data_IF_715278039120
#
_entry.id   IF_715278039120
#
_cell.length_a   1.000
_cell.length_b   1.000
_cell.length_c   1.000
_cell.angle_alpha   90.00
_cell.angle_beta   90.00
_cell.angle_gamma   90.00
#
_symmetry.space_group_name_H-M   'P 1'
#
loop_
_entity.id
_entity.type
_entity.pdbx_description
1 polymer ?
#
# COMPACT_ATOMS: atom_id res chain seq x y z
N UNK A 1 9.36 -16.53 4.62
CA UNK A 1 9.77 -17.44 4.49
C UNK A 1 10.90 -17.70 5.56
N UNK A 2 11.26 -18.68 6.63
CA UNK A 2 12.33 -18.85 7.38
C UNK A 2 12.90 -19.98 6.83
N UNK A 3 14.40 -19.67 7.18
CA UNK A 3 15.46 -20.60 6.55
C UNK A 3 16.41 -20.84 7.94
N UNK A 4 16.28 -22.32 8.49
CA UNK A 4 17.01 -22.82 9.72
C UNK A 4 17.41 -24.35 9.15
N UNK A 5 19.07 -24.59 9.65
CA UNK A 5 19.58 -25.47 9.36
C UNK A 5 19.31 -26.27 8.55
N UNK A 6 19.74 -25.60 7.15
CA UNK A 6 19.73 -25.96 5.54
C UNK A 6 18.04 -26.25 5.14
N UNK A 7 17.20 -25.89 6.12
CA UNK A 7 16.00 -26.19 5.97
C UNK A 7 14.95 -24.64 5.46
N UNK A 8 14.08 -24.43 4.67
CA UNK A 8 13.06 -23.68 4.42
C UNK A 8 11.98 -23.81 4.27
N UNK A 9 11.01 -23.24 5.09
CA UNK A 9 9.46 -22.99 4.99
C UNK A 9 9.31 -21.74 4.76
N UNK A 10 8.49 -21.60 4.09
CA UNK A 10 7.30 -20.31 2.96
C UNK A 10 6.24 -20.76 3.21
N UNK A 11 5.34 -19.54 3.51
CA UNK A 11 3.98 -19.05 3.66
C UNK A 11 3.39 -18.49 2.33
N UNK A 12 2.69 -19.04 1.82
CA UNK A 12 2.11 -18.45 0.46
C UNK A 12 0.54 -17.86 1.26
N UNK A 13 0.28 -16.73 0.63
CA UNK A 13 -1.45 -16.33 0.97
C UNK A 13 -2.10 -15.10 -0.16
N UNK A 14 -2.77 -15.73 -1.03
CA UNK A 14 -3.14 -14.65 -2.15
C UNK A 14 -4.29 -13.42 -1.72
N UNK A 15 -4.35 -13.43 -0.30
CA UNK A 15 -5.44 -12.38 0.42
C UNK A 15 -7.13 -12.41 0.05
N UNK A 16 -7.32 -13.48 -0.39
CA UNK A 16 -8.46 -14.42 -0.91
C UNK A 16 -8.90 -15.40 -0.04
N UNK A 17 -8.33 -16.89 -0.71
CA UNK A 17 -8.57 -18.31 -0.23
C UNK A 17 -7.92 -18.89 -0.50
N UNK A 18 -6.47 -18.48 -1.10
CA UNK A 18 -5.77 -19.65 -1.12
C UNK A 18 -4.49 -19.41 -0.52
N UNK A 19 -4.16 -20.83 0.73
CA UNK A 19 -3.13 -20.23 1.28
C UNK A 19 -2.76 -21.59 1.22
N UNK A 20 -0.97 -21.60 1.79
CA UNK A 20 -0.06 -22.97 0.94
C UNK A 20 1.60 -22.54 2.11
N UNK A 21 1.48 -23.93 2.83
CA UNK A 21 3.09 -23.60 3.50
C UNK A 21 3.54 -24.94 2.54
N UNK A 22 4.90 -24.17 2.34
CA UNK A 22 6.15 -24.92 1.59
C UNK A 22 7.07 -25.11 1.96
N UNK A 23 7.96 -26.59 2.47
CA UNK A 23 8.99 -26.76 2.98
C UNK A 23 9.81 -27.74 2.07
N UNK A 24 11.14 -27.58 2.06
CA UNK A 24 11.89 -28.15 1.57
C UNK A 24 13.73 -28.09 1.86
N UNK A 25 14.40 -28.05 1.44
CA UNK A 25 15.66 -28.50 1.47
C UNK A 25 16.35 -26.86 1.04
N UNK A 26 17.33 -26.15 1.21
CA UNK A 26 18.08 -25.23 0.81
C UNK A 26 19.67 -25.93 0.23
N UNK A 27 20.25 -26.11 -0.70
CA UNK A 27 21.32 -26.49 -1.28
C UNK A 27 22.35 -25.53 -0.66
N UNK A 28 23.64 -25.99 -1.02
CA UNK A 28 24.47 -25.10 -0.60
C UNK A 28 25.26 -23.94 -1.46
N UNK A 29 24.95 -23.89 -2.48
CA UNK A 29 24.91 -22.82 -3.40
C UNK A 29 23.29 -21.70 -3.27
N UNK A 30 23.11 -22.43 -2.54
CA UNK A 30 21.54 -21.59 -1.96
C UNK A 30 20.29 -22.00 -2.94
N UNK A 31 20.52 -22.84 -3.96
CA UNK A 31 19.05 -23.56 -4.51
C UNK A 31 18.49 -23.87 -3.94
N UNK A 32 17.18 -24.03 -3.61
CA UNK A 32 16.10 -24.83 -3.12
C UNK A 32 14.53 -24.54 -3.95
N UNK A 33 13.84 -25.93 -3.17
CA UNK A 33 12.93 -26.75 -4.27
C UNK A 33 11.65 -26.68 -2.60
N UNK A 34 10.68 -26.17 -2.63
CA UNK A 34 10.02 -26.79 -1.55
C UNK A 34 8.70 -26.69 -2.14
N UNK A 35 7.96 -27.74 -1.60
CA UNK A 35 6.49 -28.00 -1.46
C UNK A 35 5.56 -28.18 -0.97
N UNK A 36 4.28 -28.15 -1.21
CA UNK A 36 3.02 -28.34 -0.30
C UNK A 36 2.53 -29.65 -0.27
N UNK A 37 1.64 -29.53 0.52
CA UNK A 37 0.91 -30.76 0.36
C UNK A 37 -0.06 -31.36 -0.94
N UNK A 38 -0.96 -29.55 -0.99
CA UNK A 38 -1.95 -29.55 -2.28
C UNK A 38 -0.69 -29.79 -3.19
N UNK A 39 -0.06 -29.64 -3.83
CA UNK A 39 1.17 -30.18 -5.25
C UNK A 39 1.63 -28.23 -5.34
N UNK A 40 1.15 -27.34 -4.77
CA UNK A 40 2.18 -26.01 -4.84
C UNK A 40 3.78 -26.23 -4.91
N UNK A 41 4.76 -26.08 -6.05
CA UNK A 41 5.96 -25.89 -6.14
C UNK A 41 6.74 -24.50 -5.59
N UNK A 42 7.51 -24.51 -5.01
CA UNK A 42 8.50 -23.21 -5.22
C UNK A 42 10.25 -23.25 -5.55
N UNK A 43 10.16 -22.71 -6.41
CA UNK A 43 11.77 -22.70 -7.01
C UNK A 43 12.31 -21.29 -6.77
N UNK A 44 13.72 -21.96 -6.22
CA UNK A 44 14.53 -20.37 -6.30
C UNK A 44 15.88 -20.13 -6.23
N UNK A 45 16.45 -19.16 -5.44
CA UNK A 45 18.05 -19.07 -5.06
C UNK A 45 18.35 -17.81 -4.01
N UNK A 46 18.78 -18.12 -3.04
CA UNK A 46 19.48 -17.62 -2.19
C UNK A 46 20.56 -16.84 -2.33
N UNK A 47 20.66 -15.66 -2.86
CA UNK A 47 21.77 -14.92 -3.03
C UNK A 47 21.99 -13.62 -1.58
N UNK A 48 22.99 -13.39 -1.24
CA UNK A 48 23.18 -12.26 -0.57
C UNK A 48 22.48 -12.19 0.74
N UNK A 49 21.55 -12.71 1.31
CA UNK A 49 20.40 -12.83 1.78
C UNK A 49 18.60 -12.21 1.56
N UNK A 50 18.71 -12.56 -0.18
CA UNK A 50 17.84 -12.18 -0.95
C UNK A 50 17.29 -13.43 -1.68
N UNK A 51 16.04 -13.79 -1.63
CA UNK A 51 15.82 -15.13 -2.66
C UNK A 51 15.34 -14.93 -3.41
N UNK A 52 14.99 -14.91 -4.52
CA UNK A 52 14.18 -14.86 -5.60
C UNK A 52 14.13 -16.28 -6.53
N UNK A 53 12.63 -16.28 -6.96
CA UNK A 53 12.24 -17.62 -7.75
C UNK A 53 10.60 -17.47 -8.12
N UNK A 54 10.46 -18.73 -8.59
CA UNK A 54 8.51 -18.70 -8.69
C UNK A 54 8.09 -19.50 -7.98
N UNK A 55 7.08 -18.88 -7.61
CA UNK A 55 6.13 -20.26 -7.20
C UNK A 55 4.70 -20.81 -7.90
N UNK A 56 4.34 -22.24 -7.98
CA UNK A 56 3.43 -22.54 -8.76
C UNK A 56 2.17 -23.13 -7.68
N UNK A 57 1.14 -22.69 -8.25
CA UNK A 57 0.06 -23.18 -7.35
C UNK A 57 -0.65 -23.39 -8.33
N UNK A 58 -1.51 -24.50 -8.87
CA UNK A 58 -2.68 -24.62 -9.58
C UNK A 58 -1.74 -24.41 -11.26
N UNK A 59 -2.50 -24.15 -11.95
CA UNK A 59 -2.21 -23.37 -13.24
C UNK A 59 -1.16 -22.10 -13.34
N UNK A 60 -1.16 -21.16 -11.78
CA UNK A 60 -0.38 -20.26 -12.19
C UNK A 60 0.77 -20.12 -11.48
N UNK A 61 1.87 -19.36 -12.18
CA UNK A 61 3.02 -19.21 -11.79
C UNK A 61 3.20 -17.95 -11.47
N UNK A 62 3.57 -17.40 -9.86
CA UNK A 62 4.00 -15.95 -9.15
C UNK A 62 5.54 -16.00 -9.10
N UNK A 63 6.28 -15.34 -9.56
CA UNK A 63 7.37 -14.80 -9.52
C UNK A 63 7.43 -14.16 -8.25
N UNK A 64 8.85 -14.12 -7.15
CA UNK A 64 8.73 -13.47 -6.15
C UNK A 64 10.35 -13.08 -6.03
N UNK A 65 10.42 -11.91 -5.39
CA UNK A 65 11.73 -11.81 -4.58
C UNK A 65 11.37 -10.77 -3.13
N UNK A 66 12.49 -11.89 -2.13
CA UNK A 66 12.16 -11.52 -0.48
C UNK A 66 13.62 -11.66 0.16
N UNK A 67 13.45 -10.48 0.41
CA UNK A 67 15.08 -10.04 0.95
C UNK A 67 14.69 -10.45 2.44
N UNK A 68 16.05 -10.41 3.33
CA UNK A 68 16.14 -11.07 4.39
C UNK A 68 15.85 -9.80 5.05
N UNK A 69 14.36 -10.30 6.27
CA UNK A 69 14.07 -9.79 7.07
C UNK A 69 15.37 -8.93 8.33
N UNK A 70 15.48 -7.13 7.98
CA UNK A 70 16.74 -6.54 8.73
C UNK A 70 15.83 -6.75 10.31
N UNK A 71 16.02 -7.30 11.69
CA UNK A 71 15.30 -7.39 12.57
C UNK A 71 15.19 -5.49 13.23
N UNK A 72 13.73 -5.29 13.35
CA UNK A 72 13.90 -4.14 14.17
C UNK A 72 14.74 -4.00 14.96
N UNK A 73 15.45 -3.10 15.44
CA UNK A 73 15.86 -2.63 16.86
C UNK A 73 15.16 -1.62 17.23
N UNK A 74 14.44 -1.99 18.32
CA UNK A 74 13.66 -1.34 18.83
C UNK A 74 14.22 -0.12 19.76
N UNK A 75 14.41 0.50 19.25
CA UNK A 75 14.79 1.90 19.51
C UNK A 75 13.36 2.66 20.84
N UNK A 76 14.41 2.36 21.91
CA UNK A 76 13.20 3.25 23.04
C UNK A 76 13.43 4.54 23.13
N UNK A 77 12.12 4.99 23.02
CA UNK A 77 11.66 6.48 23.52
C UNK A 77 11.94 6.58 24.70
N UNK A 78 13.10 7.26 25.63
CA UNK A 78 12.37 7.59 26.78
C UNK A 78 11.86 8.57 26.89
N UNK A 79 10.74 8.97 27.50
CA UNK A 79 10.15 10.04 27.89
C UNK A 79 11.23 10.99 29.13
N UNK A 80 11.47 12.32 28.66
CA UNK A 80 11.74 13.53 29.24
C UNK A 80 10.49 14.28 29.88
N UNK A 81 10.03 14.74 30.95
CA UNK A 81 8.93 15.48 30.85
C UNK A 81 9.43 17.16 31.26
N UNK A 82 8.50 18.15 31.23
CA UNK A 82 8.68 19.36 31.48
C UNK A 82 7.20 19.91 32.09
N UNK A 83 7.08 20.43 32.96
CA UNK A 83 5.95 20.74 33.62
C UNK A 83 5.86 22.28 32.95
N UNK A 84 4.80 23.12 32.95
CA UNK A 84 3.93 24.16 33.31
C UNK A 84 2.76 25.01 32.94
N UNK A 85 2.27 25.16 34.03
CA UNK A 85 1.46 25.56 34.63
C UNK A 85 0.93 26.92 34.33
N UNK A 86 -0.06 27.44 34.38
CA UNK A 86 -1.53 27.31 34.47
C UNK A 86 -2.22 28.73 34.18
N UNK A 87 -3.95 29.03 33.60
CA UNK A 87 -4.52 29.12 33.78
C UNK A 87 -6.10 28.90 33.33
N UNK A 88 -7.13 29.52 34.24
CA UNK A 88 -8.41 29.50 34.26
C UNK A 88 -8.92 30.43 33.70
N UNK A 89 -10.23 30.06 32.65
CA UNK A 89 -11.41 31.18 32.86
C UNK A 89 -12.48 30.16 32.11
N UNK A 90 -13.53 30.45 32.52
CA UNK A 90 -15.07 30.20 32.84
C UNK A 90 -15.36 30.35 31.41
N UNK A 91 -16.45 29.65 31.04
CA UNK A 91 -17.50 30.24 29.79
C UNK A 91 -18.45 28.94 29.77
N UNK A 92 -19.40 29.11 30.30
CA UNK A 92 -20.65 27.89 30.21
C UNK A 92 -21.57 29.11 29.30
N UNK A 93 -22.64 28.18 28.44
CA UNK A 93 -23.59 28.56 27.88
C UNK A 93 -23.77 27.52 26.30
N UNK A 94 -24.36 26.46 26.59
CA UNK A 94 -26.01 26.67 26.35
C UNK A 94 -25.85 26.53 24.74
N UNK A 95 -27.37 25.61 24.64
CA UNK A 95 -27.78 24.57 23.33
C UNK A 95 -28.11 25.82 22.50
N UNK A 96 -27.89 25.12 21.36
CA UNK A 96 -28.71 25.88 19.42
C UNK A 96 -27.86 25.07 18.90
N UNK A 97 -28.26 23.92 17.84
CA UNK A 97 -29.13 24.35 16.78
C UNK A 97 -28.94 25.40 15.36
N UNK A 98 -28.40 24.71 14.44
CA UNK A 98 -28.36 24.84 13.18
C UNK A 98 -27.48 26.01 13.03
N UNK A 99 -26.74 25.79 11.98
CA UNK A 99 -25.52 26.72 11.44
C UNK A 99 -24.29 26.77 10.32
N UNK A 100 -24.56 26.09 9.43
CA UNK A 100 -23.62 25.85 8.53
C UNK A 100 -22.89 26.97 8.00
N UNK A 101 -21.24 26.61 8.46
CA UNK A 101 -20.07 27.87 7.78
C UNK A 101 -19.43 26.84 7.00
N UNK A 102 -19.75 27.22 5.64
CA UNK A 102 -19.01 26.65 4.83
C UNK A 102 -17.69 27.19 4.67
N UNK A 103 -16.76 26.65 5.29
CA UNK A 103 -15.33 26.95 5.69
C UNK A 103 -14.76 26.69 4.18
N UNK A 104 -14.61 27.92 3.53
CA UNK A 104 -14.41 27.68 1.96
C UNK A 104 -12.84 26.96 2.10
N UNK A 105 -12.50 25.75 2.06
CA UNK A 105 -11.21 24.97 1.75
C UNK A 105 -10.88 25.48 0.86
N UNK A 106 -9.64 26.44 1.12
CA UNK A 106 -8.82 27.18 0.10
C UNK A 106 -7.73 26.30 -0.57
N UNK A 107 -7.88 24.83 -1.17
CA UNK A 107 -7.65 24.02 -1.31
C UNK A 107 -7.48 24.14 -3.08
N UNK A 108 -6.50 24.38 -3.86
CA UNK A 108 -6.45 24.11 -5.29
C UNK A 108 -7.17 22.82 -5.82
N UNK A 109 -8.10 23.17 -6.98
CA UNK A 109 -8.94 22.51 -7.15
C UNK A 109 -8.45 21.64 -8.07
N UNK A 110 -8.88 20.49 -7.88
CA UNK A 110 -7.91 19.21 -9.22
C UNK A 110 -8.94 18.85 -10.25
N UNK A 111 -9.92 18.12 -9.68
CA UNK A 111 -10.95 18.37 -10.92
C UNK A 111 -12.58 17.96 -10.22
N UNK A 112 -13.84 18.05 -11.51
CA UNK A 112 -14.74 18.00 -10.72
C UNK A 112 -15.49 16.28 -10.65
N UNK A 113 -16.05 16.11 -9.59
CA UNK A 113 -16.47 14.33 -9.41
C UNK A 113 -17.08 13.62 -10.46
N UNK A 114 -17.54 14.75 -11.14
CA UNK A 114 -17.77 13.31 -12.84
C UNK A 114 -16.70 13.16 -13.48
N UNK A 115 -15.38 13.91 -13.19
CA UNK A 115 -14.08 13.30 -13.94
C UNK A 115 -13.26 12.42 -13.83
N UNK A 116 -13.93 11.55 -12.82
CA UNK A 116 -12.77 10.50 -11.94
C UNK A 116 -14.36 9.58 -12.24
N UNK A 117 -13.73 8.25 -12.63
CA UNK A 117 -14.81 7.75 -12.80
C UNK A 117 -15.00 6.60 -12.34
N UNK A 118 -16.21 5.94 -11.72
CA UNK A 118 -16.26 4.88 -10.69
C UNK A 118 -15.51 3.52 -11.18
N UNK A 119 -15.02 2.58 -9.97
CA UNK A 119 -14.23 2.00 -10.39
C UNK A 119 -12.96 1.99 -10.87
N UNK A 120 -12.03 3.40 -10.97
CA UNK A 120 -11.28 3.94 -11.02
C UNK A 120 -10.68 5.27 -10.81
N UNK A 121 -10.20 6.11 -11.67
CA UNK A 121 -9.66 6.97 -11.05
C UNK A 121 -8.75 8.19 -12.01
N UNK A 122 -8.39 9.25 -12.15
CA UNK A 122 -7.49 10.12 -12.80
C UNK A 122 -6.53 10.58 -12.38
N UNK A 123 -4.95 10.21 -13.08
CA UNK A 123 -3.82 10.72 -12.95
C UNK A 123 -3.54 12.59 -13.17
N UNK A 124 -3.35 13.50 -12.17
CA UNK A 124 -2.93 14.83 -12.02
C UNK A 124 -1.60 14.90 -12.38
N UNK A 125 -0.89 14.65 -13.12
CA UNK A 125 0.54 14.51 -13.59
C UNK A 125 1.38 15.52 -12.62
N UNK A 126 0.84 16.70 -13.36
CA UNK A 126 1.72 18.01 -12.70
C UNK A 126 1.45 18.49 -11.31
N UNK A 127 0.95 17.58 -10.59
CA UNK A 127 0.63 17.89 -8.88
C UNK A 127 0.82 16.19 -8.24
N UNK A 128 1.44 15.83 -9.10
CA UNK A 128 2.02 13.95 -8.55
C UNK A 128 0.61 13.48 -7.49
N UNK A 129 -0.40 13.63 -8.11
CA UNK A 129 -1.46 13.38 -7.15
C UNK A 129 -2.18 12.20 -8.08
N UNK A 130 -3.05 10.89 -7.73
CA UNK A 130 -3.73 10.71 -8.08
C UNK A 130 -5.34 10.18 -7.42
N UNK A 131 -6.54 10.46 -7.99
CA UNK A 131 -7.53 10.47 -7.06
C UNK A 131 -8.36 9.79 -8.14
N UNK A 132 -8.63 8.20 -7.15
CA UNK A 132 -9.61 7.54 -7.23
C UNK A 132 -10.88 7.20 -6.84
N UNK A 133 -12.15 6.66 -7.56
CA UNK A 133 -13.55 6.29 -7.03
C UNK A 133 -13.82 5.18 -6.87
N UNK A 134 -12.89 4.00 -5.99
CA UNK A 134 -14.02 2.64 -5.64
C UNK A 134 -15.36 2.20 -5.72
N UNK A 135 -15.77 3.40 -5.46
CA UNK A 135 -17.44 3.23 -4.84
C UNK A 135 -18.21 4.24 -5.78
N UNK A 136 -19.13 4.50 -5.93
CA UNK A 136 -19.64 5.62 -6.44
C UNK A 136 -19.81 6.64 -5.44
N UNK A 137 -19.42 8.07 -5.64
CA UNK A 137 -19.16 8.96 -4.64
C UNK A 137 -18.02 8.38 -3.56
N UNK A 138 -17.22 7.84 -3.58
CA UNK A 138 -16.33 7.41 -2.37
C UNK A 138 -14.95 7.78 -3.17
N UNK A 139 -14.30 9.18 -2.77
CA UNK A 139 -13.21 9.47 -3.24
C UNK A 139 -12.41 9.15 -2.30
N UNK A 140 -11.32 8.74 -3.14
CA UNK A 140 -9.50 8.75 -2.22
C UNK A 140 -8.90 9.15 -3.05
N UNK A 141 -7.31 9.66 -2.42
CA UNK A 141 -6.64 10.20 -3.25
C UNK A 141 -4.89 10.09 -2.71
N UNK A 142 -4.25 9.53 -3.59
CA UNK A 142 -3.05 9.14 -2.84
C UNK A 142 -1.50 9.99 -4.32
N UNK A 143 -0.38 10.04 -3.54
CA UNK A 143 0.93 10.28 -4.44
C UNK A 143 1.02 9.65 -5.60
N UNK A 144 0.89 10.03 -6.99
CA UNK A 144 1.09 9.50 -7.82
C UNK A 144 2.33 9.08 -8.24
N UNK A 145 3.56 8.81 -7.43
CA UNK A 145 4.51 8.60 -7.40
C UNK A 145 4.66 7.00 -7.01
N UNK A 146 5.25 6.68 -7.89
CA UNK A 146 5.69 4.87 -7.28
C UNK A 146 6.61 4.74 -6.45
N UNK A 147 5.86 4.20 -5.21
CA UNK A 147 7.17 4.03 -3.98
C UNK A 147 8.43 3.17 -4.18
N UNK A 148 8.47 2.26 -5.41
CA UNK A 148 9.65 1.74 -5.81
C UNK A 148 10.72 2.64 -6.21
N UNK A 149 10.61 3.39 -7.06
CA UNK A 149 11.99 3.75 -7.65
C UNK A 149 11.13 5.56 -7.81
N UNK A 150 10.16 5.63 -7.95
CA UNK A 150 9.92 7.03 -7.84
C UNK A 150 9.05 7.74 -9.37
N UNK A 151 9.25 6.75 -9.92
CA UNK A 151 8.14 7.29 -11.36
C UNK A 151 6.80 7.29 -11.11
N UNK A 152 6.07 8.42 -11.77
CA UNK A 152 4.73 8.65 -11.97
C UNK A 152 3.92 7.25 -12.84
N UNK A 153 2.51 7.30 -11.88
CA UNK A 153 1.93 6.27 -12.00
C UNK A 153 1.48 6.35 -13.48
N UNK A 154 0.95 5.00 -14.42
CA UNK A 154 0.79 5.64 -15.73
C UNK A 154 -0.62 5.61 -15.99
N UNK A 155 -1.29 4.80 -15.63
CA UNK A 155 -2.80 4.66 -15.70
C UNK A 155 -3.51 3.96 -14.56
N UNK A 156 -4.90 3.93 -14.13
CA UNK A 156 -5.60 3.17 -13.33
C UNK A 156 -6.59 2.40 -14.09
N UNK A 157 -6.70 1.38 -13.94
CA UNK A 157 -7.75 -0.27 -14.79
C UNK A 157 -7.14 -1.22 -13.57
N UNK A 158 -8.54 -2.29 -13.86
CA UNK A 158 -8.96 -3.29 -13.07
C UNK A 158 -8.48 -3.29 -11.49
N UNK A 159 -9.18 -2.04 -10.87
CA UNK A 159 -9.22 -2.21 -9.67
C UNK A 159 -7.56 -2.02 -8.97
N UNK A 160 -6.82 -1.37 -9.60
CA UNK A 160 -5.53 -0.60 -9.36
C UNK A 160 -4.84 0.56 -10.04
N UNK A 161 -4.06 1.21 -9.39
CA UNK A 161 -3.30 2.11 -9.98
C UNK A 161 -1.70 1.35 -10.43
N UNK A 162 -1.29 1.85 -11.54
CA UNK A 162 -0.70 0.43 -12.44
C UNK A 162 0.48 1.83 -12.53
N UNK A 163 1.64 1.48 -12.51
CA UNK A 163 3.11 1.49 -12.55
C UNK A 163 3.75 1.21 -13.79
N UNK A 164 3.49 1.47 -15.01
CA UNK A 164 4.67 0.98 -16.34
C UNK A 164 5.86 0.87 -16.28
N UNK A 165 6.70 1.42 -15.08
CA UNK A 165 8.15 1.47 -14.97
C UNK A 165 8.69 -0.05 -15.09
N UNK A 166 8.24 -0.47 -14.09
CA UNK A 166 8.35 -2.00 -13.36
C UNK A 166 7.74 -2.82 -13.33
N UNK A 167 5.82 -2.57 -13.59
CA UNK A 167 4.51 -3.17 -13.19
C UNK A 167 4.32 -3.24 -11.78
N UNK A 168 4.65 -2.49 -10.61
CA UNK A 168 4.23 -1.66 -9.32
C UNK A 168 2.52 -1.61 -9.78
N UNK A 169 1.55 -2.35 -9.08
CA UNK A 169 0.13 -1.84 -8.54
C UNK A 169 0.03 -1.98 -7.16
N UNK A 170 -0.92 -0.54 -7.50
CA UNK A 170 -1.94 0.00 -6.10
C UNK A 170 -2.96 -0.37 -5.97
N UNK A 171 -4.19 -0.97 -4.85
CA UNK A 171 -5.19 -0.69 -4.73
C UNK A 171 -6.08 0.41 -4.76
N UNK A 172 -6.87 1.09 -5.69
CA UNK A 172 -7.35 2.31 -5.72
C UNK A 172 -8.60 2.42 -4.47
N UNK A 173 -8.39 1.34 -3.65
CA UNK A 173 -9.25 1.60 -2.37
C UNK A 173 -8.66 2.24 -1.38
N UNK A 174 -7.36 1.69 -1.48
CA UNK A 174 -6.09 2.05 0.12
C UNK A 174 -5.23 2.58 -0.28
N UNK A 175 -4.50 2.19 -1.98
CA UNK A 175 -2.97 2.54 -2.05
C UNK A 175 -2.56 1.59 -1.81
N UNK A 176 -2.70 0.64 -1.20
CA UNK A 176 -1.92 -0.82 -0.56
C UNK A 176 -1.12 -1.03 -2.22
N UNK A 177 0.24 -2.23 -2.00
CA UNK A 177 0.68 -2.84 -2.88
C UNK A 177 -0.05 -3.94 -3.35
N UNK A 178 -0.54 -4.40 -4.67
CA UNK A 178 -1.03 -5.35 -5.20
C UNK A 178 -0.74 -6.23 -5.81
N UNK A 179 0.94 -5.53 -6.55
CA UNK A 179 1.81 -5.93 -7.12
C UNK A 179 3.12 -5.22 -7.06
N UNK A 180 3.92 -5.97 -7.06
CA UNK A 180 5.61 -5.65 -6.65
C UNK A 180 6.32 -4.88 -8.13
N UNK A 181 7.37 -4.30 -8.13
CA UNK A 181 8.53 -4.27 -6.58
C UNK A 181 8.68 -3.62 -5.75
N UNK A 182 7.28 -2.62 -5.67
CA UNK A 182 6.96 -1.56 -4.57
C UNK A 182 6.71 -2.64 -3.39
N UNK A 183 7.13 -1.93 -2.37
CA UNK A 183 6.67 -3.03 -1.08
C UNK A 183 6.54 -2.03 0.18
N UNK A 184 6.00 -0.58 -0.37
CA UNK A 184 5.20 0.03 0.33
C UNK A 184 4.50 1.06 -0.28
N UNK A 185 2.47 1.35 0.61
CA UNK A 185 1.87 1.67 -0.01
C UNK A 185 1.91 2.91 -0.88
N UNK A 186 1.46 3.79 -1.81
CA UNK A 186 0.79 5.28 -2.12
C UNK A 186 0.68 5.93 -0.94
N UNK A 187 0.88 6.75 -0.48
CA UNK A 187 0.58 7.88 0.24
C UNK A 187 -0.43 8.20 0.32
N UNK A 188 -1.35 8.29 1.24
CA UNK A 188 -2.55 9.05 1.28
C UNK A 188 -2.49 10.41 0.89
N UNK A 189 -3.24 10.90 0.02
CA UNK A 189 -3.56 12.66 -0.08
C UNK A 189 -4.48 13.06 0.33
N UNK A 190 -4.54 14.00 1.15
CA UNK A 190 -6.11 14.76 2.01
C UNK A 190 -6.33 15.51 0.76
N UNK A 191 -7.63 15.42 0.20
CA UNK A 191 -8.60 15.65 -0.17
C UNK A 191 -9.89 16.35 0.17
N UNK A 192 -10.60 17.47 0.14
CA UNK A 192 -11.76 18.05 0.10
C UNK A 192 -12.99 17.58 -1.05
N UNK A 193 -14.33 17.17 -0.52
CA UNK A 193 -15.43 16.80 -1.96
C UNK A 193 -16.50 17.61 -1.37
N UNK A 194 -16.48 19.26 -2.15
CA UNK A 194 -16.98 19.53 -1.39
C UNK A 194 -17.90 19.69 -2.78
N UNK A 195 -19.69 19.67 -3.17
CA UNK A 195 -20.78 19.66 -4.20
C UNK A 195 -19.88 18.76 -5.26
N UNK A 196 -19.46 19.47 -6.08
CA UNK A 196 -19.13 18.58 -7.65
C UNK A 196 -17.75 18.75 -8.11
N UNK A 197 -16.98 19.39 -6.78
CA UNK A 197 -15.59 20.00 -6.86
C UNK A 197 -14.53 19.31 -6.08
N UNK A 198 -13.46 18.95 -6.28
CA UNK A 198 -12.26 18.22 -5.47
C UNK A 198 -10.82 19.17 -5.18
N UNK A 199 -10.67 18.98 -4.10
CA UNK A 199 -9.97 19.56 -3.57
C UNK A 199 -8.74 19.22 -2.94
N UNK A 200 -7.51 19.78 -3.47
CA UNK A 200 -6.81 18.82 -2.39
C UNK A 200 -6.13 19.67 -0.99
N UNK A 201 -6.10 19.33 0.03
CA UNK A 201 -6.41 19.56 1.32
C UNK A 201 -5.00 20.60 1.65
#
# INVERSE_FOLDING_TARGET
>A
MSLRDGKAVAYFCDGRDKESWLKGDVEDDGGMKLTSKDGAELNGTLNGGSVRGTLDIGSQEYGFTADKAMGSTRRTVLATGAAATAALLVGCGEYGDEGGDTGGDTGEELAGTADIPVGGGTIFKDRKVVVTQPEEGDFKAFSAVCTHRGCIVSSVSDDTINCACHGSKFSITDGAVENGPATAPLPAEQITVSGNSIRLA
#
